data_IF_182914399598
#
_entry.id   IF_182914399598
#
_cell.length_a   1.000
_cell.length_b   1.000
_cell.length_c   1.000
_cell.angle_alpha   90.00
_cell.angle_beta   90.00
_cell.angle_gamma   90.00
#
_symmetry.space_group_name_H-M   'P 1'
#
loop_
_entity.id
_entity.type
_entity.pdbx_description
1 polymer ?
#
# COMPACT_ATOMS: atom_id res chain seq x y z
N UNK A 1 -5.69 25.38 -20.05
CA UNK A 1 -5.44 26.17 -18.81
C UNK A 1 -6.10 25.61 -17.83
N UNK A 2 -7.88 25.68 -18.05
CA UNK A 2 -8.70 25.22 -16.77
C UNK A 2 -8.62 23.74 -16.74
N UNK A 3 -8.48 23.37 -17.60
CA UNK A 3 -8.10 21.52 -17.18
C UNK A 3 -7.27 21.03 -16.81
N UNK A 4 -6.22 21.50 -16.79
CA UNK A 4 -4.59 21.25 -16.46
C UNK A 4 -4.85 21.12 -14.92
N UNK A 5 -5.38 22.25 -14.04
CA UNK A 5 -5.51 22.38 -13.19
C UNK A 5 -6.32 21.67 -12.26
N UNK A 6 -7.79 21.68 -12.79
CA UNK A 6 -8.77 20.64 -12.56
C UNK A 6 -7.98 19.03 -12.60
N UNK A 7 -7.36 18.93 -13.80
CA UNK A 7 -6.65 17.02 -13.18
C UNK A 7 -6.11 17.08 -12.34
N UNK A 8 -5.25 17.89 -12.53
CA UNK A 8 -3.90 18.27 -11.12
C UNK A 8 -4.61 17.95 -9.37
N UNK A 9 -5.61 18.79 -9.47
CA UNK A 9 -6.23 18.92 -7.81
C UNK A 9 -7.13 17.43 -7.73
N UNK A 10 -7.42 16.21 -8.88
CA UNK A 10 -7.91 15.84 -8.52
C UNK A 10 -7.26 14.41 -8.31
N UNK A 11 -5.94 14.11 -9.15
CA UNK A 11 -4.70 13.26 -8.69
C UNK A 11 -4.06 13.43 -7.23
N UNK A 12 -4.10 15.04 -6.83
CA UNK A 12 -3.59 15.38 -5.65
C UNK A 12 -4.98 14.25 -4.12
N UNK A 13 -6.12 14.75 -4.78
CA UNK A 13 -7.00 14.19 -3.88
C UNK A 13 -7.38 12.63 -3.73
N UNK A 14 -7.11 11.72 -5.30
CA UNK A 14 -7.55 10.53 -5.15
C UNK A 14 -5.59 9.83 -4.71
N UNK A 15 -5.01 10.05 -4.47
CA UNK A 15 -3.74 10.22 -4.51
C UNK A 15 -3.20 10.71 -2.38
N UNK A 16 -3.75 11.40 -2.41
CA UNK A 16 -4.39 11.53 -0.58
C UNK A 16 -5.31 10.46 0.29
N UNK A 17 -6.62 10.03 -0.77
CA UNK A 17 -7.43 8.76 -0.31
C UNK A 17 -6.64 7.66 -0.52
N UNK A 18 -6.15 7.45 -1.41
CA UNK A 18 -5.22 6.12 -1.43
C UNK A 18 -4.88 6.00 -0.56
N UNK A 19 -3.81 7.15 -0.19
CA UNK A 19 -2.51 6.74 1.34
C UNK A 19 -3.45 6.82 2.51
N UNK A 20 -4.27 7.45 2.63
CA UNK A 20 -5.59 6.81 4.09
C UNK A 20 -5.26 5.62 4.01
N UNK A 21 -6.11 5.15 3.06
CA UNK A 21 -6.70 3.42 2.81
C UNK A 21 -6.19 2.80 3.07
N UNK A 22 -5.22 3.00 2.40
CA UNK A 22 -3.52 1.90 2.59
C UNK A 22 -3.06 2.12 3.89
N UNK A 23 -2.73 3.22 4.64
CA UNK A 23 -2.56 3.04 5.99
C UNK A 23 -3.53 2.37 6.93
N UNK A 24 -4.87 2.20 6.81
CA UNK A 24 -5.76 1.68 7.16
C UNK A 24 -5.52 0.33 6.88
N UNK A 25 -5.13 -0.72 6.27
CA UNK A 25 -5.43 -1.75 5.80
C UNK A 25 -4.29 -2.80 6.75
N UNK A 26 -5.22 -3.71 7.40
CA UNK A 26 -4.67 -4.49 8.54
C UNK A 26 -3.21 -5.38 7.61
N UNK A 27 -2.47 -5.70 8.94
CA UNK A 27 -1.34 -6.75 8.65
C UNK A 27 -1.15 -8.04 7.87
N UNK A 28 -3.01 -8.71 8.50
CA UNK A 28 -3.03 -10.16 7.61
C UNK A 28 -3.80 -9.65 6.10
N UNK A 29 -3.79 -8.13 5.75
CA UNK A 29 -4.69 -8.22 3.90
C UNK A 29 -3.59 -7.85 2.86
N UNK A 30 -3.29 -8.18 1.84
CA UNK A 30 -2.89 -7.95 0.87
C UNK A 30 -3.32 -7.19 -0.30
N UNK A 31 -3.17 -6.21 -0.56
CA UNK A 31 -3.31 -5.56 -1.66
C UNK A 31 -3.12 -5.68 -2.97
N UNK A 32 -3.48 -6.09 -4.12
CA UNK A 32 -3.00 -6.66 -5.66
C UNK A 32 -2.35 -5.67 -6.36
N UNK A 33 -3.54 -5.17 -6.49
CA UNK A 33 -3.40 -4.01 -7.53
C UNK A 33 -3.99 -2.58 -6.87
N UNK A 34 -3.42 -1.12 -7.16
CA UNK A 34 -4.03 0.00 -6.92
C UNK A 34 -4.45 0.91 -8.21
N UNK A 35 -4.17 0.21 -9.55
CA UNK A 35 -5.32 0.83 -10.53
C UNK A 35 -4.96 -0.77 -11.65
N UNK A 36 -5.62 -0.24 -12.33
CA UNK A 36 -5.54 -1.30 -13.54
C UNK A 36 -4.72 -1.19 -14.75
N UNK A 37 -4.41 -2.05 -16.03
CA UNK A 37 -3.19 -2.03 -17.13
C UNK A 37 -4.34 -2.01 -17.73
N UNK A 38 -4.40 -0.66 -18.35
CA UNK A 38 -5.69 0.10 -18.87
C UNK A 38 -4.35 1.00 -19.96
N UNK A 39 -4.51 0.86 -21.52
CA UNK A 39 -3.63 1.46 -21.88
C UNK A 39 -4.26 3.30 -21.81
N UNK A 40 -3.22 4.01 -21.97
CA UNK A 40 -3.85 4.93 -21.71
C UNK A 40 -4.41 6.35 -22.96
N UNK A 41 -4.10 6.10 -24.55
CA UNK A 41 -5.13 6.22 -25.24
C UNK A 41 -6.33 5.70 -25.12
N UNK A 42 -6.84 4.75 -24.22
CA UNK A 42 -8.16 4.44 -24.15
C UNK A 42 -8.92 4.95 -23.20
N UNK A 43 -8.26 5.69 -22.10
CA UNK A 43 -8.79 6.31 -20.58
C UNK A 43 -8.95 8.03 -21.40
N UNK A 44 -10.53 8.26 -21.49
CA UNK A 44 -11.09 9.21 -21.91
C UNK A 44 -11.55 10.21 -20.60
N UNK A 45 -10.87 9.71 -19.57
CA UNK A 45 -10.78 10.48 -18.30
C UNK A 45 -10.05 10.01 -17.20
N UNK A 46 -10.09 10.79 -16.22
CA UNK A 46 -9.19 10.30 -14.69
C UNK A 46 -8.12 10.72 -14.87
N UNK A 47 -7.08 9.14 -14.09
CA UNK A 47 -5.72 9.78 -13.74
C UNK A 47 -5.23 9.28 -15.08
N UNK A 48 -4.27 10.18 -15.51
CA UNK A 48 -3.17 9.70 -16.66
C UNK A 48 -1.77 9.30 -16.15
N UNK A 49 -1.59 8.73 -15.15
CA UNK A 49 -0.93 8.06 -14.49
C UNK A 49 -0.61 7.22 -14.06
N UNK A 50 0.50 5.83 -14.81
CA UNK A 50 0.77 5.06 -14.65
C UNK A 50 1.39 4.10 -13.36
N UNK A 51 1.42 5.24 -12.32
CA UNK A 51 2.69 4.66 -11.01
C UNK A 51 1.24 5.22 -9.95
N UNK A 52 0.00 5.22 -9.87
CA UNK A 52 -0.69 5.58 -8.71
C UNK A 52 -0.25 4.75 -7.19
N UNK A 53 0.35 3.56 -7.45
CA UNK A 53 0.75 3.01 -5.80
C UNK A 53 2.16 3.72 -5.05
N UNK A 54 3.04 3.87 -6.11
CA UNK A 54 4.38 4.74 -5.74
C UNK A 54 3.74 5.97 -5.18
N UNK A 55 2.92 6.93 -5.51
CA UNK A 55 2.34 8.03 -5.58
C UNK A 55 1.91 8.17 -4.41
N UNK A 56 1.13 7.19 -4.19
CA UNK A 56 0.52 7.04 -2.54
C UNK A 56 1.31 6.63 -1.68
N UNK A 57 2.42 5.51 -2.14
CA UNK A 57 3.08 5.03 -0.76
C UNK A 57 3.94 6.32 -0.59
N UNK A 58 4.59 7.49 -1.29
CA UNK A 58 5.50 8.65 -1.32
C UNK A 58 4.79 9.20 -0.01
N UNK A 59 3.17 9.65 -0.45
CA UNK A 59 2.50 10.39 0.29
C UNK A 59 1.87 9.60 1.78
N UNK A 60 2.44 8.56 1.91
CA UNK A 60 2.01 7.69 3.05
C UNK A 60 3.43 8.53 3.97
N UNK A 61 4.13 8.27 3.69
CA UNK A 61 5.78 8.95 4.20
C UNK A 61 5.65 9.93 4.36
N UNK A 62 4.89 11.09 3.99
CA UNK A 62 5.26 12.61 3.67
C UNK A 62 4.00 12.92 4.97
N UNK A 63 3.10 11.69 5.04
CA UNK A 63 2.25 12.11 6.35
C UNK A 63 2.72 11.32 7.42
N UNK A 64 4.06 11.01 7.64
CA UNK A 64 4.38 10.36 9.03
C UNK A 64 3.52 9.12 8.96
N UNK A 65 2.70 8.38 8.10
CA UNK A 65 1.64 7.38 8.44
C UNK A 65 2.68 5.78 7.88
N UNK A 66 2.68 4.87 7.56
CA UNK A 66 3.17 2.95 7.37
C UNK A 66 1.76 2.11 6.94
N UNK A 67 2.02 2.07 5.61
CA UNK A 67 0.88 0.94 4.90
C UNK A 67 1.86 -0.58 5.70
N UNK A 68 0.68 -1.07 5.89
CA UNK A 68 1.01 -2.48 6.63
C UNK A 68 0.80 -3.64 6.02
N UNK A 69 0.03 -3.43 4.35
CA UNK A 69 -0.12 -4.51 4.06
C UNK A 69 0.84 -5.76 3.79
N UNK A 70 0.32 -7.01 3.25
CA UNK A 70 1.32 -7.88 3.06
C UNK A 70 2.16 -7.60 2.34
N UNK A 71 1.65 -7.29 0.99
CA UNK A 71 2.38 -6.54 -0.33
C UNK A 71 3.43 -5.83 0.40
N UNK A 72 3.67 -4.79 0.65
CA UNK A 72 4.71 -4.19 1.26
C UNK A 72 6.09 -4.52 2.45
N UNK A 73 5.54 -5.34 3.07
CA UNK A 73 6.19 -5.98 4.22
C UNK A 73 6.99 -7.34 3.26
N UNK A 74 6.58 -7.80 2.18
CA UNK A 74 7.06 -9.40 1.87
C UNK A 74 8.81 -8.97 1.74
N UNK A 75 9.52 -9.52 2.14
CA UNK A 75 11.07 -9.63 1.94
C UNK A 75 11.42 -9.11 0.60
N UNK A 76 10.83 -10.06 -0.37
CA UNK A 76 11.20 -9.41 -1.66
C UNK A 76 11.03 -8.12 -2.37
N UNK A 77 10.01 -7.64 -1.62
CA UNK A 77 9.90 -6.11 -1.69
C UNK A 77 10.92 -5.45 -1.17
N UNK A 78 10.95 -5.83 -0.12
CA UNK A 78 11.86 -5.05 0.78
C UNK A 78 13.20 -4.53 1.21
N UNK A 79 13.82 -5.55 -0.34
CA UNK A 79 14.86 -6.51 -0.59
C UNK A 79 15.41 -5.03 -1.95
N UNK A 80 14.17 -4.91 -2.65
CA UNK A 80 14.43 -4.38 -4.04
C UNK A 80 14.00 -3.00 -4.04
N UNK A 81 13.31 -2.26 -2.29
CA UNK A 81 13.09 -0.99 -2.30
C UNK A 81 13.63 -0.62 -1.67
N UNK A 82 14.00 -1.01 -0.14
CA UNK A 82 14.81 -0.85 0.72
C UNK A 82 16.37 -1.31 1.44
N UNK A 83 16.54 -2.46 0.56
CA UNK A 83 17.98 -2.84 0.89
C UNK A 83 17.93 -3.83 2.11
N UNK A 84 16.69 -4.21 2.48
CA UNK A 84 16.96 -5.01 3.96
C UNK A 84 16.29 -6.12 3.98
N UNK A 85 17.44 -6.58 4.92
CA UNK A 85 17.10 -8.17 4.65
C UNK A 85 17.11 -8.62 6.22
N UNK A 86 16.08 -9.82 6.54
CA UNK A 86 15.61 -9.86 7.71
C UNK A 86 16.74 -10.60 8.61
N UNK A 87 16.74 -10.60 9.62
CA UNK A 87 17.81 -10.76 10.46
C UNK A 87 17.10 -11.79 11.86
N UNK A 88 16.26 -10.99 12.61
CA UNK A 88 15.85 -11.63 13.54
C UNK A 88 14.14 -11.91 13.60
N UNK A 89 13.56 -13.06 13.15
CA UNK A 89 12.77 -13.75 12.38
C UNK A 89 11.74 -14.43 13.50
N UNK A 90 10.85 -13.68 13.93
CA UNK A 90 9.58 -14.38 14.84
C UNK A 90 8.24 -14.98 13.93
N UNK A 91 7.71 -15.84 14.98
CA UNK A 91 6.48 -16.72 14.53
C UNK A 91 5.34 -15.68 15.39
N UNK A 92 5.04 -14.81 14.29
CA UNK A 92 3.41 -13.98 15.12
C UNK A 92 2.22 -14.42 14.84
N UNK A 93 1.22 -14.56 15.24
CA UNK A 93 0.24 -14.67 15.67
C UNK A 93 -1.07 -13.73 15.49
N UNK A 94 -1.87 -13.63 14.94
CA UNK A 94 -3.00 -12.61 14.71
C UNK A 94 -4.42 -13.49 14.54
N UNK A 95 -4.91 -13.06 15.59
CA UNK A 95 -6.73 -13.79 15.47
C UNK A 95 -7.74 -12.88 15.30
N UNK A 96 -8.44 -12.72 14.61
CA UNK A 96 -9.51 -11.70 14.12
C UNK A 96 -10.79 -12.43 14.07
N UNK A 97 -12.12 -11.82 14.23
CA UNK A 97 -13.37 -11.86 13.89
C UNK A 97 -13.91 -11.61 12.59
N UNK A 98 -14.30 -12.73 11.82
CA UNK A 98 -14.61 -12.40 10.14
C UNK A 98 -15.82 -13.11 10.00
N UNK A 99 -17.06 -12.19 9.33
CA UNK A 99 -18.47 -13.08 9.63
C UNK A 99 -19.14 -14.07 10.34
N UNK A 100 -18.78 -13.72 11.55
CA UNK A 100 -19.29 -14.41 12.64
C UNK A 100 -17.93 -15.65 13.33
N UNK A 101 -16.88 -15.98 12.69
CA UNK A 101 -16.03 -17.36 12.91
C UNK A 101 -14.59 -16.21 13.86
N UNK A 102 -14.20 -17.11 14.03
CA UNK A 102 -12.70 -16.97 14.25
C UNK A 102 -11.39 -17.34 12.77
N UNK A 103 -10.85 -16.22 12.66
CA UNK A 103 -9.80 -16.24 11.84
C UNK A 103 -8.02 -15.94 12.80
N UNK A 104 -6.94 -16.87 12.19
CA UNK A 104 -5.88 -16.80 12.24
C UNK A 104 -5.57 -16.67 11.30
N UNK A 105 -4.18 -15.57 11.34
CA UNK A 105 -2.84 -15.53 10.81
C UNK A 105 -2.02 -15.37 11.43
N UNK A 106 -0.91 -16.76 10.55
CA UNK A 106 0.14 -17.00 10.68
C UNK A 106 1.14 -16.24 10.33
N UNK A 107 2.43 -15.83 10.73
CA UNK A 107 3.46 -15.42 9.36
C UNK A 107 4.58 -15.53 10.43
N UNK A 108 5.82 -15.50 9.31
CA UNK A 108 7.41 -15.41 10.20
C UNK A 108 7.78 -14.12 10.01
N UNK A 109 7.86 -12.72 10.56
CA UNK A 109 8.30 -12.11 10.20
C UNK A 109 9.46 -10.85 10.94
N UNK A 110 10.33 -10.39 11.08
CA UNK A 110 11.04 -9.89 11.42
C UNK A 110 10.53 -8.82 12.43
N UNK A 111 10.25 -8.63 13.83
CA UNK A 111 9.20 -7.56 14.46
C UNK A 111 10.02 -5.83 14.65
N UNK A 112 10.91 -5.92 14.41
CA UNK A 112 11.99 -4.83 14.59
C UNK A 112 12.05 -4.52 13.45
N UNK A 113 12.34 -4.59 12.29
CA UNK A 113 11.77 -4.06 11.31
C UNK A 113 10.51 -3.65 10.78
N UNK A 114 9.87 -4.90 10.67
CA UNK A 114 8.26 -4.47 10.38
C UNK A 114 7.39 -3.60 11.42
N UNK A 115 7.74 -3.27 12.90
CA UNK A 115 7.24 -2.37 13.37
C UNK A 115 7.84 -0.96 13.47
N UNK A 116 9.22 -0.66 12.85
CA UNK A 116 10.00 0.65 12.08
C UNK A 116 9.24 1.64 11.24
#
# INVERSE_FOLDING_TARGET
>A
MFDHWLHSSMLEVLVDLIARILSLVPPWVRVYRVQRDIPMPLVSSGVEHGNLRELALKRIDELGLKCRDVRTREVGIQEIHNKVSPYDVELVRRDYEANGGWETFLSYEDPKQVLR
#
